data_IF_195324258643
#
_entry.id   IF_195324258643
#
_cell.length_a   1.000
_cell.length_b   1.000
_cell.length_c   1.000
_cell.angle_alpha   90.00
_cell.angle_beta   90.00
_cell.angle_gamma   90.00
#
_symmetry.space_group_name_H-M   'P 1'
#
loop_
_entity.id
_entity.type
_entity.pdbx_description
1 polymer ?
#
# COMPACT_ATOMS: atom_id res chain seq x y z
N UNK A 1 16.70 15.85 -10.12
CA UNK A 1 15.68 15.70 -9.58
C UNK A 1 16.25 17.28 -8.26
N UNK A 2 14.74 18.10 -7.93
CA UNK A 2 15.26 19.01 -6.46
C UNK A 2 15.45 18.38 -5.87
N UNK A 3 16.49 18.71 -5.06
CA UNK A 3 16.63 18.53 -3.16
C UNK A 3 14.99 18.71 -2.94
N UNK A 4 14.42 18.97 -2.56
CA UNK A 4 13.05 19.08 -2.31
C UNK A 4 12.16 17.86 -2.78
N UNK A 5 12.49 17.44 -3.91
CA UNK A 5 11.33 16.23 -4.43
C UNK A 5 11.99 14.93 -3.69
N UNK A 6 12.87 15.31 -3.88
CA UNK A 6 13.67 13.99 -2.73
C UNK A 6 13.72 14.02 -0.88
N UNK A 7 13.68 14.94 -0.86
CA UNK A 7 13.48 15.43 0.36
C UNK A 7 11.54 14.63 1.02
N UNK A 8 10.77 15.33 -0.24
CA UNK A 8 9.44 14.48 0.08
C UNK A 8 9.10 13.48 0.11
N UNK A 9 9.92 13.12 -1.04
CA UNK A 9 9.89 11.43 -1.64
C UNK A 9 10.50 10.25 0.36
N UNK A 10 11.62 10.81 0.30
CA UNK A 10 12.23 10.17 1.40
C UNK A 10 11.15 10.49 3.21
N UNK A 11 10.76 11.26 3.06
CA UNK A 11 9.92 11.61 4.23
C UNK A 11 8.25 10.75 3.78
N UNK A 12 7.87 11.02 2.69
CA UNK A 12 6.63 10.04 2.52
C UNK A 12 6.80 8.46 3.04
N UNK A 13 7.78 8.18 2.66
CA UNK A 13 8.61 6.50 3.16
C UNK A 13 9.20 6.40 4.39
N UNK A 14 9.34 7.41 4.71
CA UNK A 14 9.61 7.45 6.97
C UNK A 14 7.93 7.24 7.32
N UNK A 15 7.10 7.60 7.42
CA UNK A 15 5.33 7.34 7.37
C UNK A 15 5.46 5.78 7.26
N UNK A 16 5.97 5.43 6.18
CA UNK A 16 5.72 4.01 5.53
C UNK A 16 6.65 3.12 6.56
N UNK A 17 8.04 3.16 6.85
CA UNK A 17 9.00 2.74 7.60
C UNK A 17 7.65 2.78 8.87
N UNK A 18 7.14 3.58 9.68
CA UNK A 18 6.81 3.57 10.88
C UNK A 18 5.60 2.68 10.44
N UNK A 19 4.93 2.63 9.87
CA UNK A 19 3.88 1.43 9.83
C UNK A 19 3.92 0.19 9.72
N UNK A 20 5.21 -0.34 8.79
CA UNK A 20 6.08 -1.30 9.30
C UNK A 20 6.61 -2.22 10.16
N UNK A 21 6.72 -0.99 11.40
CA UNK A 21 6.89 -1.15 12.93
C UNK A 21 6.31 -1.95 13.66
N UNK A 22 4.60 -2.01 13.18
CA UNK A 22 3.86 -2.56 13.35
C UNK A 22 3.29 -3.97 12.93
N UNK A 23 4.54 -4.51 12.53
CA UNK A 23 4.15 -6.09 11.53
C UNK A 23 4.43 -6.65 13.35
N UNK A 24 4.80 -6.72 14.11
CA UNK A 24 4.71 -7.39 15.77
C UNK A 24 3.71 -7.77 15.85
N UNK A 25 2.33 -7.16 15.75
CA UNK A 25 1.27 -6.91 16.22
C UNK A 25 0.67 -8.61 16.68
N UNK A 26 0.58 -9.26 15.28
CA UNK A 26 0.31 -10.69 15.73
C UNK A 26 1.04 -11.12 17.04
N UNK A 27 2.29 -11.44 17.06
CA UNK A 27 3.01 -12.01 18.46
C UNK A 27 2.14 -11.36 19.35
N UNK A 28 2.14 -10.05 19.89
CA UNK A 28 1.68 -9.25 20.54
C UNK A 28 0.40 -9.86 21.30
N UNK A 29 -0.61 -10.04 20.30
CA UNK A 29 -1.83 -10.54 20.07
C UNK A 29 -2.16 -11.54 20.66
N UNK A 30 -1.75 -12.73 20.46
CA UNK A 30 -1.07 -13.90 21.08
C UNK A 30 -0.56 -13.50 22.22
N UNK A 31 0.53 -13.41 22.27
CA UNK A 31 1.06 -13.44 23.66
C UNK A 31 0.61 -12.64 24.88
N UNK A 32 -1.02 -12.08 24.91
CA UNK A 32 -1.60 -11.38 25.56
C UNK A 32 -2.54 -12.24 25.45
N UNK A 33 -3.57 -13.67 24.79
CA UNK A 33 -4.36 -14.28 25.05
C UNK A 33 -5.72 -14.16 24.25
N UNK A 34 -5.53 -12.86 23.27
CA UNK A 34 -6.72 -12.67 22.71
C UNK A 34 -6.64 -13.00 21.16
N UNK A 35 -7.90 -13.42 21.18
CA UNK A 35 -8.20 -13.97 19.12
C UNK A 35 -8.05 -12.79 18.98
N UNK A 36 -6.50 -12.89 17.64
CA UNK A 36 -5.77 -12.24 16.45
C UNK A 36 -6.46 -11.73 15.40
N UNK A 37 -7.46 -12.67 15.23
CA UNK A 37 -8.60 -12.89 13.17
C UNK A 37 -9.68 -11.82 13.71
N UNK A 38 -10.52 -11.99 15.38
CA UNK A 38 -11.64 -10.89 15.59
C UNK A 38 -10.85 -9.50 15.67
N UNK A 39 -9.55 -9.15 16.70
CA UNK A 39 -9.37 -7.93 17.00
C UNK A 39 -8.81 -7.68 14.97
N UNK A 40 -8.34 -7.83 14.44
CA UNK A 40 -7.96 -7.33 12.96
C UNK A 40 -9.28 -7.27 12.02
N UNK A 41 -10.24 -8.42 11.93
CA UNK A 41 -11.38 -7.95 11.37
C UNK A 41 -12.19 -6.53 11.98
N UNK A 42 -12.33 -6.31 12.98
CA UNK A 42 -12.60 -5.52 13.75
C UNK A 42 -12.15 -4.49 13.37
N UNK A 43 -10.83 -3.81 12.73
CA UNK A 43 -9.95 -2.94 12.18
C UNK A 43 -10.22 -2.88 10.99
N UNK A 44 -11.10 -3.93 9.71
CA UNK A 44 -11.14 -3.62 8.64
C UNK A 44 -12.35 -3.44 8.40
N UNK A 45 -13.33 -4.03 9.31
CA UNK A 45 -14.51 -3.61 9.50
C UNK A 45 -15.04 -1.72 9.65
N UNK A 46 -14.21 -1.71 10.43
CA UNK A 46 -14.16 -0.35 10.81
C UNK A 46 -13.87 0.66 9.41
N UNK A 47 -12.79 0.39 9.16
CA UNK A 47 -11.99 0.71 7.52
C UNK A 47 -12.95 1.16 6.71
N UNK A 48 -13.16 -0.15 6.19
CA UNK A 48 -14.88 -0.13 5.55
C UNK A 48 -15.61 0.60 5.69
N UNK A 49 -16.43 0.76 7.01
CA UNK A 49 -17.38 1.53 6.78
C UNK A 49 -16.94 3.22 7.36
N UNK A 50 -15.80 3.36 7.56
CA UNK A 50 -15.88 4.91 7.69
C UNK A 50 -14.85 5.80 6.65
N UNK A 51 -14.62 4.84 5.44
CA UNK A 51 -13.94 5.14 4.34
C UNK A 51 -14.38 6.65 3.63
N UNK A 52 -15.36 6.49 2.68
CA UNK A 52 -16.11 7.29 2.39
C UNK A 52 -16.27 8.81 3.15
N UNK A 53 -16.51 8.94 4.74
CA UNK A 53 -16.68 10.09 5.37
C UNK A 53 -15.11 10.38 5.64
N UNK A 54 -14.27 9.54 5.85
CA UNK A 54 -12.53 9.58 5.94
C UNK A 54 -12.02 10.18 4.97
N UNK A 55 -12.39 10.31 3.90
CA UNK A 55 -11.84 11.09 2.62
C UNK A 55 -12.19 12.05 2.28
N UNK A 56 -13.84 12.44 2.70
CA UNK A 56 -14.54 13.53 2.41
C UNK A 56 -14.02 14.58 3.32
N UNK A 57 -13.98 14.15 4.60
CA UNK A 57 -13.03 15.22 5.30
C UNK A 57 -11.45 15.64 5.48
N UNK A 58 -10.95 14.47 4.69
CA UNK A 58 -9.50 15.06 4.02
C UNK A 58 -9.84 16.26 2.94
N UNK A 59 -10.44 15.96 2.10
CA UNK A 59 -10.87 17.24 1.15
C UNK A 59 -11.41 18.29 1.38
N UNK A 60 -12.28 17.91 2.68
CA UNK A 60 -12.85 19.26 2.97
C UNK A 60 -12.04 20.19 4.13
N UNK A 61 -11.14 19.55 4.91
CA UNK A 61 -10.19 19.68 6.41
C UNK A 61 -9.13 20.38 5.38
N UNK A 62 -8.24 19.53 4.81
CA UNK A 62 -7.12 20.15 4.52
C UNK A 62 -6.26 18.71 4.58
N UNK A 63 -5.25 18.33 3.60
CA UNK A 63 -4.45 17.44 4.01
C UNK A 63 -3.20 17.40 4.36
N UNK A 64 -3.05 18.27 4.99
CA UNK A 64 -1.71 18.30 6.29
C UNK A 64 -2.28 18.59 7.40
N UNK A 65 -4.06 19.08 7.79
CA UNK A 65 -4.08 18.59 8.98
C UNK A 65 -4.58 16.81 9.23
N UNK A 66 -5.03 16.41 8.25
CA UNK A 66 -5.52 15.40 7.94
C UNK A 66 -4.21 14.15 8.53
N UNK A 67 -2.72 14.53 8.06
CA UNK A 67 -1.64 13.87 7.58
C UNK A 67 -1.73 14.26 9.21
N UNK A 68 -1.41 15.64 10.13
CA UNK A 68 -1.05 15.48 11.67
C UNK A 68 -2.34 14.62 12.49
N UNK A 69 -3.43 14.86 12.11
CA UNK A 69 -4.67 13.47 12.71
C UNK A 69 -4.15 12.05 12.38
N UNK A 70 -3.35 11.51 11.62
CA UNK A 70 -3.09 10.52 10.97
C UNK A 70 -2.03 10.11 12.37
N UNK A 71 -0.75 11.24 12.43
CA UNK A 71 0.36 11.05 13.67
C UNK A 71 -0.24 10.84 14.74
N UNK A 72 -1.56 11.57 15.40
CA UNK A 72 -1.79 11.79 16.66
C UNK A 72 -2.33 10.24 17.03
N UNK A 73 -3.41 9.86 16.10
CA UNK A 73 -4.32 8.85 16.73
C UNK A 73 -2.96 7.48 16.23
N UNK A 74 -2.09 7.55 15.10
CA UNK A 74 -1.06 6.63 15.22
C UNK A 74 -0.30 6.55 16.73
N UNK A 75 -0.22 7.75 17.42
CA UNK A 75 0.60 7.51 18.67
C UNK A 75 -0.09 6.68 19.60
N UNK A 76 -1.63 7.55 19.69
CA UNK A 76 -2.67 6.87 20.57
C UNK A 76 -2.47 5.63 20.46
N UNK A 77 -2.73 4.97 19.29
CA UNK A 77 -3.04 3.31 18.97
C UNK A 77 -1.73 2.78 19.75
N UNK A 78 -0.45 2.67 19.39
CA UNK A 78 0.91 2.48 19.70
C UNK A 78 0.67 2.38 20.79
N UNK A 79 0.33 3.40 21.21
CA UNK A 79 0.64 3.62 22.95
C UNK A 79 -0.73 2.76 23.81
N UNK A 80 -1.84 2.70 23.48
CA UNK A 80 -2.94 1.31 23.66
C UNK A 80 -2.27 0.31 23.80
N UNK A 81 -1.85 0.07 22.79
CA UNK A 81 -1.38 -1.62 22.11
C UNK A 81 -0.26 -2.18 23.51
N UNK A 82 0.11 -1.44 24.08
CA UNK A 82 1.55 -1.54 24.89
C UNK A 82 1.05 -2.44 26.21
N UNK A 83 -0.39 -2.38 26.33
CA UNK A 83 -1.13 -2.95 27.37
C UNK A 83 -2.00 -4.07 26.90
N UNK A 84 -2.14 -4.63 27.82
CA UNK A 84 -3.23 -6.40 27.59
C UNK A 84 -4.10 -5.98 28.33
N UNK A 85 -4.85 -5.20 27.62
CA UNK A 85 -6.42 -4.20 28.27
C UNK A 85 -7.16 -4.75 26.87
N UNK A 86 -8.54 -5.07 27.10
CA UNK A 86 -9.45 -5.80 25.81
C UNK A 86 -9.63 -4.61 25.27
N UNK A 87 -10.16 -3.98 26.15
CA UNK A 87 -11.37 -2.30 25.59
C UNK A 87 -10.18 -1.25 25.14
N UNK A 88 -8.70 -1.82 25.33
CA UNK A 88 -7.48 -0.56 24.84
C UNK A 88 -7.40 -1.11 23.50
N UNK A 89 -7.60 -2.33 23.42
CA UNK A 89 -7.21 -3.06 22.03
C UNK A 89 -8.10 -2.92 21.16
N UNK A 90 -9.52 -2.99 21.44
CA UNK A 90 -10.83 -3.00 20.67
C UNK A 90 -10.39 -1.26 20.01
N UNK A 91 -10.63 -0.49 20.97
CA UNK A 91 -10.46 1.40 20.25
C UNK A 91 -9.37 1.28 19.68
N UNK A 92 -7.80 1.05 19.96
CA UNK A 92 -7.22 0.63 19.05
C UNK A 92 -6.89 0.05 17.73
N UNK A 93 -7.81 -0.63 17.17
CA UNK A 93 -8.24 -1.31 16.18
C UNK A 93 -9.43 -0.69 15.32
N UNK A 94 -10.21 -0.21 16.14
CA UNK A 94 -11.43 1.27 15.64
C UNK A 94 -10.74 2.13 14.94
N UNK A 95 -9.86 2.83 16.23
CA UNK A 95 -8.50 3.65 15.17
C UNK A 95 -7.91 3.58 13.95
N UNK A 96 -7.00 2.50 14.56
CA UNK A 96 -6.39 1.76 13.24
C UNK A 96 -7.16 1.54 11.83
N UNK A 97 -8.48 1.33 12.01
CA UNK A 97 -9.57 1.26 10.62
C UNK A 97 -9.76 2.56 10.03
N UNK A 98 -9.51 3.68 10.79
CA UNK A 98 -9.32 4.93 10.52
C UNK A 98 -8.32 5.46 9.60
N UNK A 99 -6.91 5.35 10.77
CA UNK A 99 -5.85 5.29 9.91
C UNK A 99 -5.26 5.04 8.83
N UNK A 100 -5.38 3.15 8.95
CA UNK A 100 -5.53 3.08 7.32
C UNK A 100 -6.52 3.54 6.07
N UNK A 101 -7.35 4.41 6.77
CA UNK A 101 -7.79 5.41 5.42
C UNK A 101 -7.17 6.65 5.07
N UNK A 102 -7.00 7.22 6.24
CA UNK A 102 -6.04 8.17 5.61
C UNK A 102 -4.64 8.05 5.32
N UNK A 103 -4.13 6.72 6.06
CA UNK A 103 -2.56 6.83 4.97
C UNK A 103 -2.64 6.16 3.26
N UNK A 104 -3.62 5.65 2.97
CA UNK A 104 -4.22 5.00 1.70
C UNK A 104 -4.58 6.81 1.11
N UNK A 105 -5.00 7.00 2.06
CA UNK A 105 -5.39 8.46 1.01
C UNK A 105 -4.57 10.11 1.21
N UNK A 106 -4.48 10.22 1.92
CA UNK A 106 -3.82 11.80 2.64
C UNK A 106 -2.11 12.09 1.74
N UNK A 107 -1.40 10.92 2.25
CA UNK A 107 -0.19 11.06 1.42
C UNK A 107 -0.04 11.70 0.11
N UNK A 108 -0.37 10.13 -0.87
CA UNK A 108 -0.13 10.71 -1.97
C UNK A 108 -1.14 11.75 -2.56
N UNK A 109 -2.53 11.83 -2.35
CA UNK A 109 -3.21 13.14 -2.71
C UNK A 109 -2.06 14.36 -2.06
N UNK A 110 -1.73 14.82 -0.96
CA UNK A 110 -0.98 15.67 -0.85
C UNK A 110 0.06 15.80 -1.69
N UNK A 111 0.57 14.56 -1.50
CA UNK A 111 2.22 14.97 -2.95
C UNK A 111 1.51 15.21 -4.29
N UNK A 112 0.65 14.81 -5.06
CA UNK A 112 0.06 14.99 -6.35
C UNK A 112 -0.26 16.23 -6.18
N UNK A 113 -0.84 16.90 -5.72
CA UNK A 113 -1.48 18.33 -5.09
C UNK A 113 -0.04 19.20 -5.38
N UNK A 114 0.83 19.07 -4.58
CA UNK A 114 2.38 20.19 -3.98
C UNK A 114 2.89 19.49 -5.61
N UNK A 115 3.18 18.22 -5.89
CA UNK A 115 3.77 18.30 -7.56
C UNK A 115 3.54 19.05 -8.48
N UNK A 116 2.10 19.26 -8.70
CA UNK A 116 1.60 19.96 -9.82
C UNK A 116 1.15 21.85 -9.45
N UNK A 117 1.08 21.98 -7.84
CA UNK A 117 0.98 23.39 -7.53
C UNK A 117 2.70 24.07 -8.02
N UNK A 118 3.39 23.28 -7.41
CA UNK A 118 4.86 23.56 -7.84
C UNK A 118 5.17 23.81 -9.55
N UNK A 119 4.17 23.59 -10.41
CA UNK A 119 4.71 23.34 -11.99
C UNK A 119 5.71 22.04 -12.13
N UNK A 120 5.58 21.32 -11.45
CA UNK A 120 6.99 20.25 -11.93
C UNK A 120 6.33 19.56 -12.82
N UNK A 121 7.08 19.52 -13.91
CA UNK A 121 7.18 18.14 -15.26
C UNK A 121 6.57 16.72 -14.83
N UNK A 122 5.10 16.92 -15.12
CA UNK A 122 4.08 15.75 -15.55
C UNK A 122 5.08 14.28 -15.78
N UNK A 123 5.84 14.52 -17.11
CA UNK A 123 6.61 13.14 -17.54
C UNK A 123 7.13 12.78 -16.78
N UNK A 124 7.63 13.51 -15.27
CA UNK A 124 8.64 12.80 -13.89
C UNK A 124 7.83 12.55 -13.25
N UNK A 125 6.36 12.33 -13.09
CA UNK A 125 5.52 12.14 -11.78
C UNK A 125 5.85 10.43 -11.78
N UNK A 126 6.04 9.51 -13.12
CA UNK A 126 6.25 8.36 -12.94
C UNK A 126 7.81 7.84 -12.09
N UNK A 127 8.77 8.68 -12.27
CA UNK A 127 10.14 8.51 -11.79
C UNK A 127 9.66 8.81 -10.04
N UNK A 128 9.16 9.62 -9.66
CA UNK A 128 8.44 9.88 -8.67
C UNK A 128 8.32 9.10 -7.87
N UNK A 129 7.23 8.32 -8.29
CA UNK A 129 5.85 6.96 -8.40
C UNK A 129 7.13 5.87 -7.98
N UNK A 130 8.19 5.59 -8.84
CA UNK A 130 9.37 4.40 -8.98
C UNK A 130 10.13 4.48 -7.86
N UNK A 131 10.79 5.82 -7.77
CA UNK A 131 11.25 5.83 -6.55
C UNK A 131 10.91 6.27 -4.89
N UNK A 132 9.88 6.37 -4.88
CA UNK A 132 9.20 6.64 -4.29
C UNK A 132 8.69 4.89 -3.26
N UNK A 133 8.66 3.51 -4.42
CA UNK A 133 8.23 2.67 -4.28
C UNK A 133 9.53 2.05 -3.69
N UNK A 134 10.63 2.27 -4.23
CA UNK A 134 11.87 1.69 -4.23
C UNK A 134 12.70 2.07 -2.63
N UNK A 135 11.99 3.55 -1.88
CA UNK A 135 12.51 3.95 -1.05
C UNK A 135 11.58 3.16 0.30
N UNK A 136 10.56 2.69 -0.13
CA UNK A 136 9.43 2.24 0.25
C UNK A 136 9.59 1.17 1.18
N UNK A 137 10.29 0.18 0.26
CA UNK A 137 10.61 -1.11 0.78
C UNK A 137 12.28 -1.16 1.35
N UNK A 138 12.99 -0.44 0.52
CA UNK A 138 14.50 0.20 1.63
C UNK A 138 14.11 0.18 3.03
N UNK A 139 12.87 1.18 3.56
CA UNK A 139 12.23 1.39 4.68
C UNK A 139 11.91 0.25 5.22
N UNK A 140 11.18 -0.47 4.77
CA UNK A 140 10.51 -1.80 4.86
C UNK A 140 11.60 -2.59 5.61
N UNK A 141 12.62 -2.98 4.81
CA UNK A 141 13.95 -3.96 5.22
C UNK A 141 14.50 -2.80 6.56
N UNK A 142 14.70 -2.02 6.66
CA UNK A 142 15.57 -0.99 7.74
C UNK A 142 14.53 -1.18 8.55
N UNK A 143 12.85 -0.97 8.38
CA UNK A 143 11.92 -1.04 10.10
C UNK A 143 12.05 -2.77 10.30
N UNK A 144 11.96 -3.61 9.77
CA UNK A 144 12.61 -4.94 10.17
C UNK A 144 13.55 -5.40 11.03
N UNK A 145 14.65 -5.06 10.29
CA UNK A 145 15.66 -4.82 11.52
C UNK A 145 15.92 -4.16 12.97
N UNK A 146 15.16 -3.12 13.15
CA UNK A 146 15.11 -2.08 14.31
C UNK A 146 13.83 -2.31 15.00
N UNK A 147 13.11 -3.00 14.24
CA UNK A 147 11.99 -3.80 15.15
C UNK A 147 12.50 -5.23 15.94
N UNK A 148 13.18 -5.88 15.26
CA UNK A 148 13.84 -6.86 15.78
C UNK A 148 15.00 -6.84 16.79
N UNK A 149 15.75 -5.72 17.29
CA UNK A 149 16.45 -4.84 17.99
C UNK A 149 16.18 -4.19 19.04
N UNK A 150 14.84 -4.00 18.63
CA UNK A 150 13.67 -3.02 20.06
C UNK A 150 13.00 -4.08 20.99
N UNK A 151 12.52 -5.34 20.31
CA UNK A 151 11.97 -6.07 20.30
C UNK A 151 13.05 -7.34 21.15
N UNK A 152 14.07 -7.74 21.43
CA UNK A 152 15.63 -8.21 21.53
C UNK A 152 15.52 -7.49 22.97
N UNK A 153 15.37 -6.20 22.80
CA UNK A 153 15.79 -5.25 24.44
C UNK A 153 14.65 -4.74 24.58
N UNK A 154 13.45 -4.83 24.81
CA UNK A 154 12.30 -4.57 25.39
C UNK A 154 11.22 -5.05 25.37
N UNK A 155 11.17 -6.64 24.77
CA UNK A 155 10.29 -7.52 24.67
C UNK A 155 9.50 -6.96 23.32
N UNK A 156 8.27 -7.55 23.40
CA UNK A 156 7.50 -7.86 22.47
C UNK A 156 6.97 -6.33 22.40
N UNK A 157 6.74 -5.80 23.44
CA UNK A 157 6.50 -3.88 23.50
C UNK A 157 7.20 -3.05 22.30
N UNK A 158 8.59 -3.71 22.52
CA UNK A 158 9.79 -2.76 22.08
C UNK A 158 9.38 -2.23 20.33
N UNK A 159 8.92 -2.83 19.90
CA UNK A 159 8.56 -2.27 18.49
C UNK A 159 7.59 -0.94 18.15
N UNK A 160 6.55 -1.02 19.16
CA UNK A 160 5.70 -0.14 19.16
C UNK A 160 6.14 1.01 19.98
N UNK A 161 6.77 1.03 21.27
CA UNK A 161 7.60 1.79 21.50
C UNK A 161 8.70 3.00 20.40
N UNK A 162 9.41 2.37 19.40
CA UNK A 162 9.88 2.67 18.32
C UNK A 162 9.10 3.35 17.49
N UNK A 163 7.57 2.69 17.16
CA UNK A 163 6.60 3.38 16.33
C UNK A 163 6.51 4.74 17.04
N UNK A 164 6.36 5.07 18.44
CA UNK A 164 5.42 6.14 18.81
C UNK A 164 7.22 7.19 18.58
N UNK A 165 8.63 6.93 18.66
CA UNK A 165 9.12 7.43 18.97
C UNK A 165 9.38 8.32 17.50
N UNK A 166 9.23 7.45 16.51
CA UNK A 166 9.53 7.92 14.76
C UNK A 166 7.61 8.65 14.35
N UNK A 167 6.93 8.24 15.08
CA UNK A 167 5.61 8.89 14.75
C UNK A 167 5.48 10.26 15.26
N UNK A 168 6.42 10.80 16.34
CA UNK A 168 6.48 11.74 17.30
C UNK A 168 7.49 12.86 16.06
N UNK A 169 8.72 12.43 15.67
CA UNK A 169 9.59 12.53 14.78
C UNK A 169 8.91 13.36 13.76
N UNK A 170 7.99 12.20 12.97
CA UNK A 170 7.17 12.99 11.62
C UNK A 170 6.22 13.98 11.93
N UNK A 171 5.20 14.17 12.77
CA UNK A 171 4.46 14.54 13.71
C UNK A 171 5.14 15.98 13.19
N UNK A 172 6.33 16.09 14.15
CA UNK A 172 7.02 17.23 13.91
C UNK A 172 7.50 18.08 12.81
N UNK A 173 7.35 17.12 11.97
CA UNK A 173 7.84 17.28 10.49
C UNK A 173 7.21 17.90 9.53
N UNK A 174 6.34 17.07 9.75
CA UNK A 174 4.73 17.70 8.73
C UNK A 174 4.34 19.14 9.57
N UNK A 175 4.38 19.19 10.61
CA UNK A 175 4.18 20.23 11.12
C UNK A 175 4.80 21.42 10.76
N UNK A 176 6.02 21.16 10.91
CA UNK A 176 6.97 22.03 10.48
C UNK A 176 7.13 22.43 9.05
N UNK A 177 7.25 21.80 8.12
CA UNK A 177 7.92 21.73 6.32
C UNK A 177 6.55 21.60 5.68
N UNK A 178 5.37 20.89 5.96
CA UNK A 178 4.18 20.75 5.13
C UNK A 178 3.53 21.94 4.57
N UNK A 179 3.31 22.22 4.04
CA UNK A 179 2.12 23.13 3.44
C UNK A 179 0.72 22.76 3.49
N UNK A 180 -0.26 23.86 3.89
CA UNK A 180 -1.58 23.03 3.84
C UNK A 180 -1.78 22.79 2.56
N UNK A 181 -2.64 22.04 1.45
CA UNK A 181 -3.17 22.18 0.35
C UNK A 181 -4.35 21.63 0.67
N UNK A 182 -5.17 21.96 -0.77
CA UNK A 182 -6.71 21.33 -0.80
C UNK A 182 -6.66 20.98 -2.57
N UNK A 183 -7.74 20.31 -2.85
CA UNK A 183 -7.84 20.37 -4.22
C UNK A 183 -8.15 21.09 -5.16
N UNK A 184 -8.33 21.42 -6.03
CA UNK A 184 -8.83 22.64 -7.11
C UNK A 184 -10.08 23.90 -6.83
N UNK A 185 -10.61 23.57 -5.87
CA UNK A 185 -11.91 23.89 -5.54
C UNK A 185 -11.29 25.40 -4.74
N UNK A 186 -12.16 26.69 -5.11
CA UNK A 186 -11.73 27.64 -4.65
C UNK A 186 -12.07 27.64 -3.46
N UNK A 187 -11.36 28.44 -1.99
CA UNK A 187 -11.97 29.02 -1.31
C UNK A 187 -13.57 28.73 -0.73
N UNK A 188 -14.09 30.07 -1.31
CA UNK A 188 -15.51 30.08 -1.18
C UNK A 188 -16.32 29.01 -1.15
N UNK A 189 -16.29 27.85 -2.09
CA UNK A 189 -16.66 26.61 -2.69
C UNK A 189 -16.48 25.67 -1.90
N UNK A 190 -15.26 25.56 -0.91
CA UNK A 190 -15.10 24.82 -0.10
C UNK A 190 -15.04 24.80 1.21
N UNK A 191 -15.40 26.23 1.63
CA UNK A 191 -16.03 26.88 2.58
C UNK A 191 -17.57 26.14 3.14
N UNK A 192 -18.15 26.38 2.36
CA UNK A 192 -19.64 26.16 1.81
C UNK A 192 -19.96 24.94 1.96
N UNK A 193 -19.03 23.99 1.47
CA UNK A 193 -19.47 22.40 0.91
C UNK A 193 -19.47 22.08 1.95
N UNK A 194 -20.68 20.61 2.38
CA UNK A 194 -20.75 19.72 3.09
C UNK A 194 -19.56 19.33 3.53
N UNK A 195 -19.46 17.73 4.04
CA UNK A 195 -18.73 16.45 4.34
C UNK A 195 -19.86 15.48 2.96
N UNK A 196 -20.96 15.78 3.58
CA UNK A 196 -21.81 14.91 2.56
C UNK A 196 -22.02 15.59 1.32
N UNK A 197 -21.64 16.72 0.83
CA UNK A 197 -21.20 17.45 -0.86
C UNK A 197 -20.50 16.66 -1.08
N UNK A 198 -19.56 16.60 -0.33
CA UNK A 198 -18.17 15.88 -1.42
C UNK A 198 -18.12 14.39 -1.70
N UNK A 199 -18.96 13.64 -0.59
CA UNK A 199 -19.22 12.25 -0.95
C UNK A 199 -20.61 12.22 -2.18
N UNK A 200 -20.94 13.03 -2.24
CA UNK A 200 -22.25 13.10 -3.71
C UNK A 200 -21.48 13.81 -4.49
N UNK A 201 -20.38 14.50 -4.52
CA UNK A 201 -19.38 14.85 -5.70
C UNK A 201 -18.97 13.82 -6.28
N UNK A 202 -18.39 12.85 -5.15
CA UNK A 202 -17.10 11.69 -5.74
C UNK A 202 -18.51 10.39 -6.14
N UNK A 203 -19.25 10.30 -5.96
CA UNK A 203 -20.62 9.42 -6.40
C UNK A 203 -21.10 9.92 -8.12
N UNK A 204 -21.08 10.95 -8.16
CA UNK A 204 -21.38 11.86 -9.21
C UNK A 204 -20.44 11.94 -10.22
N UNK A 205 -18.96 11.79 -9.74
CA UNK A 205 -18.00 11.40 -10.67
C UNK A 205 -18.20 10.40 -11.38
N UNK A 206 -17.94 8.92 -10.93
CA UNK A 206 -18.37 7.78 -10.58
C UNK A 206 -19.52 7.48 -11.99
N UNK A 207 -20.33 7.67 -11.71
CA UNK A 207 -22.07 7.99 -12.76
C UNK A 207 -21.39 8.61 -13.70
N UNK A 208 -20.74 9.75 -13.74
CA UNK A 208 -20.59 10.28 -15.11
C UNK A 208 -18.97 9.39 -15.76
N UNK A 209 -17.85 9.60 -15.06
CA UNK A 209 -17.04 8.44 -15.77
C UNK A 209 -17.05 7.36 -15.31
N UNK A 210 -17.66 6.10 -16.13
CA UNK A 210 -17.31 4.94 -15.37
C UNK A 210 -15.95 4.27 -14.96
N UNK A 211 -15.31 4.84 -16.21
CA UNK A 211 -13.52 4.65 -16.17
C UNK A 211 -12.49 4.41 -14.71
N UNK A 212 -13.01 5.72 -14.14
CA UNK A 212 -12.21 5.78 -12.78
C UNK A 212 -13.37 5.19 -12.10
N UNK A 213 -14.27 4.57 -11.98
CA UNK A 213 -15.24 3.38 -11.10
C UNK A 213 -14.26 2.16 -11.49
N UNK A 214 -13.86 1.78 -12.74
CA UNK A 214 -13.43 0.89 -12.73
C UNK A 214 -11.72 0.72 -12.41
N UNK A 215 -11.22 1.75 -12.34
CA UNK A 215 -9.96 1.90 -12.03
C UNK A 215 -9.85 1.68 -10.63
N UNK A 216 -10.75 2.46 -9.76
CA UNK A 216 -11.09 2.13 -8.42
C UNK A 216 -11.18 0.88 -8.10
N UNK A 217 -11.96 0.28 -8.73
CA UNK A 217 -12.26 -1.55 -8.18
C UNK A 217 -11.10 -2.29 -8.65
N UNK A 218 -10.28 -2.39 -9.64
CA UNK A 218 -9.05 -3.14 -10.27
C UNK A 218 -8.24 -2.64 -9.40
N UNK A 219 -7.49 -1.47 -8.90
CA UNK A 219 -6.78 -0.98 -7.81
C UNK A 219 -7.27 -1.56 -6.55
N UNK A 220 -8.66 -1.71 -5.87
CA UNK A 220 -8.75 -1.86 -5.04
C UNK A 220 -8.77 -3.57 -4.68
N UNK A 221 -9.12 -4.12 -5.72
CA UNK A 221 -8.89 -5.57 -5.61
C UNK A 221 -7.44 -6.39 -5.74
N UNK A 222 -6.69 -5.25 -6.24
CA UNK A 222 -4.91 -5.48 -6.58
C UNK A 222 -4.51 -5.42 -4.75
N UNK A 223 -5.04 -4.17 -4.47
CA UNK A 223 -4.61 -3.77 -3.09
C UNK A 223 -4.99 -5.09 -2.06
N UNK A 224 -6.18 -5.30 -2.22
CA UNK A 224 -7.29 -6.47 -1.32
C UNK A 224 -6.10 -8.27 -1.64
N UNK A 225 -5.57 -8.17 -2.34
CA UNK A 225 -4.94 -9.54 -2.70
C UNK A 225 -3.65 -9.71 -2.60
N UNK A 226 -2.91 -8.08 -2.50
CA UNK A 226 -1.67 -7.75 -1.69
C UNK A 226 -1.86 -8.21 -0.25
N UNK A 227 -2.83 -7.66 0.35
CA UNK A 227 -2.96 -7.87 1.88
C UNK A 227 -3.18 -9.03 2.32
N UNK A 228 -3.67 -9.87 1.31
CA UNK A 228 -4.51 -11.43 1.80
C UNK A 228 -2.70 -11.92 1.56
N UNK A 229 -1.58 -11.89 0.70
CA UNK A 229 -0.79 -12.30 0.66
C UNK A 229 0.15 -12.33 1.74
N UNK A 230 0.05 -11.06 2.22
CA UNK A 230 1.03 -10.46 3.50
C UNK A 230 0.21 -11.00 4.90
N UNK A 231 -0.73 -11.39 4.97
CA UNK A 231 -1.37 -12.65 5.77
C UNK A 231 -1.00 -13.88 5.68
N UNK A 232 -1.01 -14.64 4.28
CA UNK A 232 -1.32 -16.21 4.43
C UNK A 232 0.13 -16.29 3.83
N UNK A 233 1.36 -15.49 3.26
CA UNK A 233 2.24 -16.04 2.53
C UNK A 233 3.41 -16.91 4.06
N UNK A 234 3.42 -16.41 5.48
CA UNK A 234 3.76 -17.12 6.64
C UNK A 234 3.45 -18.17 6.51
N UNK A 235 1.94 -18.39 7.05
CA UNK A 235 1.35 -19.87 7.45
C UNK A 235 1.38 -20.42 6.24
N UNK A 236 1.21 -20.77 5.26
CA UNK A 236 1.69 -20.93 3.97
C UNK A 236 3.20 -22.00 3.70
N UNK A 237 3.98 -20.88 4.04
CA UNK A 237 4.76 -21.36 4.00
C UNK A 237 5.76 -22.24 5.09
N UNK A 238 5.56 -22.11 6.26
CA UNK A 238 5.18 -22.78 7.75
C UNK A 238 4.77 -24.24 7.42
N UNK A 239 3.52 -24.59 6.84
CA UNK A 239 3.13 -25.60 6.44
C UNK A 239 4.32 -26.54 5.53
N UNK A 240 4.56 -26.12 4.46
CA UNK A 240 5.08 -26.43 3.39
C UNK A 240 6.78 -27.03 3.88
N UNK A 241 6.94 -26.06 4.87
CA UNK A 241 8.60 -26.32 5.41
C UNK A 241 8.49 -27.72 6.27
N UNK A 242 7.64 -27.90 6.87
CA UNK A 242 7.44 -29.73 7.32
C UNK A 242 7.70 -30.44 6.37
N UNK A 243 7.52 -30.52 5.20
CA UNK A 243 7.50 -31.62 4.01
C UNK A 243 8.84 -31.02 3.40
N UNK A 244 10.11 -29.83 3.80
CA UNK A 244 10.84 -30.01 2.67
C UNK A 244 12.06 -30.57 3.24
N UNK A 245 13.32 -30.96 2.61
CA UNK A 245 14.59 -31.33 3.14
C UNK A 245 15.31 -30.54 3.84
N UNK A 246 15.60 -30.08 4.50
CA UNK A 246 16.77 -29.32 5.39
C UNK A 246 17.90 -28.55 4.49
N UNK A 247 18.12 -29.68 3.41
CA UNK A 247 19.58 -29.64 2.84
C UNK A 247 19.59 -28.79 1.18
N UNK A 248 18.25 -28.88 0.92
CA UNK A 248 17.49 -27.92 -0.33
C UNK A 248 17.44 -26.44 -0.40
N UNK A 249 17.12 -26.37 0.73
CA UNK A 249 16.14 -24.93 1.15
C UNK A 249 17.45 -23.11 0.83
N UNK A 250 18.46 -23.47 0.18
CA UNK A 250 19.33 -22.30 0.18
C UNK A 250 18.89 -21.52 1.31
N UNK A 251 19.34 -22.30 2.61
CA UNK A 251 18.92 -21.59 3.85
C UNK A 251 17.80 -20.51 4.06
N UNK A 252 16.94 -20.92 3.67
CA UNK A 252 15.69 -20.68 3.49
C UNK A 252 14.81 -21.11 4.68
N UNK A 253 14.91 -22.48 5.17
CA UNK A 253 14.84 -23.06 6.60
C UNK A 253 15.65 -23.36 7.52
N UNK A 254 15.58 -23.05 8.56
CA UNK A 254 16.40 -23.23 9.57
C UNK A 254 16.32 -24.96 10.04
N UNK A 255 17.70 -24.86 10.96
CA UNK A 255 17.70 -26.75 11.44
C UNK A 255 16.48 -27.27 12.51
N UNK A 256 15.39 -26.22 13.01
CA UNK A 256 14.18 -26.61 13.03
C UNK A 256 12.91 -27.14 12.10
N UNK A 257 13.50 -26.79 10.98
CA UNK A 257 12.25 -26.86 10.44
C UNK A 257 11.42 -25.67 9.40
N UNK A 258 11.78 -24.87 10.06
CA UNK A 258 10.76 -23.54 10.46
C UNK A 258 11.50 -22.43 9.39
N UNK A 259 10.43 -22.07 8.64
CA UNK A 259 11.12 -20.89 7.86
C UNK A 259 11.71 -19.87 8.22
N UNK A 260 12.94 -19.61 7.83
CA UNK A 260 13.53 -18.06 7.64
C UNK A 260 13.34 -17.30 7.79
N UNK A 261 11.79 -16.59 8.83
CA UNK A 261 10.85 -15.35 7.97
C UNK A 261 11.52 -14.43 7.67
N UNK A 262 12.99 -13.77 8.18
CA UNK A 262 13.29 -12.60 8.24
C UNK A 262 13.87 -12.71 6.71
N UNK A 263 15.02 -13.86 6.29
CA UNK A 263 15.22 -13.78 5.55
C UNK A 263 14.13 -13.92 4.28
N UNK A 264 12.98 -14.54 4.15
CA UNK A 264 12.45 -14.66 2.97
C UNK A 264 11.87 -13.35 3.15
N UNK A 265 11.17 -12.17 3.80
CA UNK A 265 10.59 -11.14 3.80
C UNK A 265 11.83 -10.16 3.37
N UNK A 266 13.19 -10.35 3.52
CA UNK A 266 14.59 -9.60 3.17
C UNK A 266 14.52 -9.33 1.52
N UNK A 267 14.64 -10.78 1.35
CA UNK A 267 14.25 -11.41 -0.14
C UNK A 267 13.14 -10.44 -1.01
N UNK A 268 12.13 -10.93 -0.50
CA UNK A 268 10.55 -10.21 -1.16
C UNK A 268 10.44 -8.82 -0.73
N UNK A 269 11.62 -7.93 -0.13
CA UNK A 269 11.46 -6.38 -0.15
C UNK A 269 12.64 -5.99 -1.49
N UNK A 270 13.67 -7.18 -1.61
CA UNK A 270 14.65 -7.02 -2.46
C UNK A 270 14.21 -6.89 -3.65
N UNK A 271 13.07 -8.06 -3.98
CA UNK A 271 12.04 -8.44 -4.98
C UNK A 271 11.55 -7.22 -5.43
N UNK A 272 10.98 -6.50 -4.68
CA UNK A 272 9.98 -5.35 -5.07
C UNK A 272 10.88 -4.15 -5.83
N UNK A 273 12.04 -3.97 -5.16
CA UNK A 273 13.47 -3.01 -5.46
C UNK A 273 13.67 -3.36 -6.95
N UNK A 274 14.06 -4.38 -7.51
CA UNK A 274 14.46 -5.17 -8.75
C UNK A 274 13.26 -4.36 -9.55
N UNK A 275 12.02 -4.61 -9.24
CA UNK A 275 10.67 -4.74 -9.76
C UNK A 275 10.19 -3.35 -10.07
N UNK A 276 10.70 -2.48 -9.28
CA UNK A 276 10.34 -0.87 -8.91
C UNK A 276 11.58 0.07 -9.91
N UNK A 277 12.76 -0.66 -10.07
CA UNK A 277 13.87 -0.31 -10.83
C UNK A 277 13.57 -0.93 -12.16
N UNK A 278 13.36 -1.60 -12.48
CA UNK A 278 13.07 -2.26 -13.77
C UNK A 278 11.88 -1.38 -14.57
N UNK A 279 10.63 -1.14 -13.54
CA UNK A 279 9.67 -0.29 -13.89
C UNK A 279 9.39 0.34 -15.46
N UNK A 280 10.46 1.19 -15.79
CA UNK A 280 10.41 2.25 -16.14
C UNK A 280 10.75 1.58 -17.65
N UNK A 281 11.75 1.00 -17.91
CA UNK A 281 12.29 -0.15 -18.90
C UNK A 281 11.42 -1.14 -19.54
N UNK A 282 10.41 -1.65 -18.36
CA UNK A 282 9.47 -2.34 -19.13
C UNK A 282 8.55 -1.66 -19.52
N UNK A 283 7.97 -0.64 -18.99
CA UNK A 283 6.86 0.36 -19.84
C UNK A 283 7.71 0.50 -21.15
N UNK A 284 8.90 0.77 -21.34
CA UNK A 284 9.20 1.43 -22.37
C UNK A 284 9.27 0.14 -23.96
N UNK A 285 9.91 -0.46 -22.91
CA UNK A 285 9.38 -1.89 -24.05
C UNK A 285 7.74 -2.29 -24.50
N UNK A 286 7.39 -2.04 -23.22
CA UNK A 286 5.20 -2.51 -23.74
C UNK A 286 5.20 -0.85 -24.98
N UNK A 287 5.70 -0.12 -24.70
CA UNK A 287 5.21 1.45 -25.45
C UNK A 287 5.42 0.30 -27.02
N UNK A 288 7.39 0.15 -26.93
CA UNK A 288 7.71 0.03 -28.22
C UNK A 288 7.06 -1.24 -29.18
N UNK A 289 6.48 -1.96 -28.36
CA UNK A 289 5.79 -3.34 -28.86
C UNK A 289 4.42 -2.49 -28.90
N UNK A 290 3.44 -1.75 -28.64
CA UNK A 290 2.42 -1.37 -28.91
C UNK A 290 2.49 -0.25 -30.11
N UNK A 291 3.43 0.53 -30.05
CA UNK A 291 3.66 1.10 -31.30
C UNK A 291 2.82 0.92 -33.04
N UNK A 292 3.17 -0.20 -33.08
CA UNK A 292 2.38 -1.05 -34.65
C UNK A 292 0.83 -0.41 -34.80
N UNK A 293 0.68 -1.02 -33.72
CA UNK A 293 -1.25 -0.65 -33.24
C UNK A 293 -1.49 0.71 -33.52
N UNK A 294 -0.60 1.59 -34.11
CA UNK A 294 -1.24 2.63 -33.81
C UNK A 294 -1.58 3.21 -35.63
N UNK A 295 -1.65 2.72 -36.28
CA UNK A 295 -2.23 2.86 -37.71
C UNK A 295 -3.69 1.85 -37.96
N UNK A 296 -4.17 1.47 -37.16
CA UNK A 296 -5.57 0.84 -37.21
C UNK A 296 -6.74 1.67 -36.08
N UNK A 297 -6.46 3.33 -37.12
CA UNK A 297 -7.68 4.26 -36.54
C UNK A 297 -8.83 4.51 -35.30
N UNK A 298 -8.16 4.64 -34.47
CA UNK A 298 -9.07 5.00 -33.18
C UNK A 298 -8.84 6.63 -33.10
N UNK A 299 -10.28 7.59 -33.17
CA UNK A 299 -9.85 8.93 -33.28
C UNK A 299 -10.05 9.57 -31.89
N UNK A 300 -10.06 9.05 -30.96
CA UNK A 300 -9.69 9.04 -29.64
C UNK A 300 -8.39 8.96 -28.75
N UNK A 301 -7.77 8.73 -29.63
CA UNK A 301 -5.98 8.57 -28.93
C UNK A 301 -5.22 10.30 -28.60
N UNK A 302 -6.00 10.43 -27.12
CA UNK A 302 -6.18 11.56 -26.77
C UNK A 302 -4.42 11.48 -26.21
N UNK A 303 -3.70 11.83 -26.63
CA UNK A 303 -1.79 11.70 -26.60
C UNK A 303 -1.91 13.26 -25.59
N UNK A 304 -1.81 12.42 -24.40
CA UNK A 304 -1.07 13.77 -23.42
C UNK A 304 0.06 13.95 -23.60
N UNK A 305 0.01 15.23 -24.95
CA UNK A 305 1.36 15.43 -25.31
C UNK A 305 2.15 16.19 -24.34
N UNK A 306 3.05 15.51 -23.39
CA UNK A 306 3.52 16.23 -22.08
C UNK A 306 4.76 17.09 -22.68
N UNK A 307 5.08 18.57 -23.27
CA UNK A 307 6.50 18.89 -23.89
C UNK A 307 7.60 18.79 -23.27
N UNK A 308 8.64 18.16 -23.67
CA UNK A 308 9.68 17.77 -23.03
C UNK A 308 10.56 16.56 -23.10
N UNK A 309 10.22 15.32 -23.09
CA UNK A 309 10.30 13.81 -23.09
C UNK A 309 9.21 13.05 -23.60
N UNK A 310 8.77 11.98 -24.48
CA UNK A 310 8.26 10.89 -24.77
C UNK A 310 6.87 10.96 -24.14
N UNK A 311 5.81 11.11 -24.97
CA UNK A 311 4.23 10.50 -24.82
C UNK A 311 4.25 9.74 -24.06
N UNK A 312 4.13 9.53 -22.90
CA UNK A 312 3.01 8.66 -21.88
C UNK A 312 1.78 8.36 -22.28
N UNK A 313 1.96 7.25 -23.11
CA UNK A 313 0.63 7.08 -23.38
C UNK A 313 -0.30 5.62 -22.28
N UNK A 314 -1.54 6.45 -21.79
CA UNK A 314 -2.06 5.86 -20.95
C UNK A 314 -2.45 4.33 -21.39
N UNK A 315 -2.74 3.70 -22.40
CA UNK A 315 -2.84 2.66 -22.83
C UNK A 315 -2.01 1.99 -22.45
N UNK A 316 -0.42 2.07 -23.09
CA UNK A 316 0.72 1.24 -22.67
C UNK A 316 1.25 1.13 -21.00
N UNK A 317 0.42 1.66 -20.03
CA UNK A 317 0.37 1.83 -18.63
C UNK A 317 -0.43 0.53 -17.90
N UNK A 318 -1.17 1.00 -18.70
CA UNK A 318 -2.84 0.58 -18.76
C UNK A 318 -2.67 -0.93 -19.00
N UNK A 319 -2.15 -1.44 -19.80
CA UNK A 319 -1.64 -2.93 -20.36
C UNK A 319 -0.67 -3.72 -19.62
N UNK A 320 0.39 -2.61 -19.51
CA UNK A 320 1.22 -3.49 -18.36
C UNK A 320 0.76 -3.78 -17.23
N UNK A 321 -0.11 -2.48 -16.34
CA UNK A 321 -0.55 -3.14 -15.22
C UNK A 321 -1.43 -4.50 -15.39
N UNK A 322 -2.62 -4.92 -16.26
CA UNK A 322 -3.10 -5.61 -16.83
C UNK A 322 -2.21 -7.17 -16.88
N UNK A 323 -1.35 -7.12 -17.50
CA UNK A 323 -0.41 -8.49 -17.61
C UNK A 323 0.07 -8.70 -16.21
N UNK A 324 0.72 -7.79 -15.55
CA UNK A 324 0.99 -8.10 -13.99
C UNK A 324 0.03 -8.72 -13.42
N UNK A 325 -1.16 -7.69 -13.09
CA UNK A 325 -2.05 -8.67 -12.73
C UNK A 325 -2.59 -9.92 -13.01
N UNK A 326 -2.78 -10.87 -14.48
CA UNK A 326 -3.15 -11.80 -14.84
C UNK A 326 -1.81 -12.44 -14.01
N UNK A 327 -0.25 -12.16 -14.93
CA UNK A 327 0.89 -12.84 -13.87
C UNK A 327 0.56 -13.36 -12.83
N UNK A 328 0.31 -12.07 -11.79
CA UNK A 328 -0.01 -12.29 -10.18
C UNK A 328 -0.75 -13.55 -9.96
N UNK A 329 -2.37 -13.47 -10.42
CA UNK A 329 -3.16 -14.31 -10.11
C UNK A 329 -2.64 -15.68 -10.39
N UNK A 330 -1.76 -16.34 -11.76
CA UNK A 330 -1.24 -17.43 -11.78
C UNK A 330 -0.50 -17.81 -11.14
N UNK A 331 0.12 -16.78 -10.47
CA UNK A 331 1.55 -17.21 -9.06
C UNK A 331 0.98 -17.69 -7.50
N UNK A 332 -0.14 -17.14 -7.50
CA UNK A 332 -1.05 -17.23 -6.31
C UNK A 332 -2.03 -18.93 -6.49
N UNK A 333 -2.04 -19.33 -7.91
CA UNK A 333 -2.53 -20.62 -7.42
C UNK A 333 -1.49 -21.71 -8.01
N UNK A 334 0.19 -21.30 -7.65
CA UNK A 334 1.25 -22.26 -7.40
C UNK A 334 1.17 -22.72 -5.95
N UNK A 335 0.78 -22.38 -5.11
CA UNK A 335 0.64 -23.58 -3.75
C UNK A 335 -0.07 -24.18 -3.79
N UNK A 336 -1.09 -23.86 -4.74
CA UNK A 336 -2.46 -24.93 -5.17
C UNK A 336 -2.20 -26.17 -5.71
N UNK A 337 -1.48 -25.95 -6.09
CA UNK A 337 -0.45 -27.02 -7.27
C UNK A 337 0.08 -28.30 -6.46
N UNK A 338 0.54 -27.87 -5.30
CA UNK A 338 1.19 -28.84 -4.74
C UNK A 338 0.74 -29.52 -3.22
N UNK A 339 1.22 -30.45 -2.76
CA UNK A 339 0.22 -31.18 -1.46
C UNK A 339 1.56 -31.26 -0.41
N UNK A 340 1.28 -31.19 0.59
CA UNK A 340 2.08 -30.63 2.32
C UNK A 340 3.42 -31.31 2.04
N UNK A 341 3.36 -32.51 1.68
CA UNK A 341 4.05 -33.82 1.59
C UNK A 341 5.04 -33.26 0.42
N UNK A 342 5.14 -32.94 -0.31
CA UNK A 342 5.81 -32.42 -1.37
C UNK A 342 7.11 -31.15 -1.70
N UNK A 343 8.80 -32.49 -1.42
CA UNK A 343 10.04 -31.97 -0.98
C UNK A 343 10.14 -30.72 -1.54
N UNK A 344 9.77 -30.07 -3.06
CA UNK A 344 10.05 -29.43 -3.72
C UNK A 344 8.97 -28.08 -3.66
N UNK A 345 7.73 -28.32 -2.84
CA UNK A 345 6.76 -27.41 -2.87
C UNK A 345 7.40 -26.04 -2.58
N UNK A 346 7.99 -26.05 -1.53
CA UNK A 346 8.69 -24.59 -0.35
C UNK A 346 9.15 -23.61 -1.54
N UNK A 347 10.43 -24.68 -2.30
CA UNK A 347 10.66 -23.68 -2.91
C UNK A 347 10.18 -22.97 -4.46
N UNK A 348 9.24 -23.62 -5.10
CA UNK A 348 8.81 -23.21 -5.79
C UNK A 348 7.98 -21.97 -5.19
N UNK A 349 6.90 -22.29 -4.42
CA UNK A 349 6.01 -21.50 -3.79
C UNK A 349 7.18 -19.75 -3.48
N UNK A 350 8.13 -20.01 -2.71
CA UNK A 350 8.99 -19.16 -2.37
C UNK A 350 9.26 -18.42 -3.86
N UNK A 351 9.70 -19.25 -5.15
CA UNK A 351 9.92 -18.88 -6.26
C UNK A 351 8.80 -17.69 -6.96
N UNK A 352 7.53 -18.88 -6.79
CA UNK A 352 6.47 -17.55 -7.07
C UNK A 352 6.21 -16.40 -6.31
N UNK A 353 6.50 -16.30 -5.02
CA UNK A 353 6.58 -15.07 -3.82
C UNK A 353 7.18 -13.97 -4.33
N UNK A 354 8.54 -13.86 -4.37
CA UNK A 354 9.75 -13.33 -5.30
C UNK A 354 9.78 -12.93 -6.78
N UNK A 355 8.53 -13.55 -7.59
CA UNK A 355 8.10 -13.32 -9.03
C UNK A 355 7.37 -12.22 -8.61
N UNK A 356 6.18 -12.91 -7.60
CA UNK A 356 4.98 -11.60 -7.47
C UNK A 356 5.63 -10.40 -6.70
N UNK A 357 6.42 -10.34 -5.56
CA UNK A 357 7.10 -9.45 -5.48
C UNK A 357 7.90 -8.14 -6.54
N UNK A 358 8.20 -8.87 -7.53
CA UNK A 358 9.04 -8.26 -9.11
C UNK A 358 7.62 -7.69 -9.53
N UNK A 359 6.61 -8.35 -9.69
CA UNK A 359 5.73 -8.02 -10.84
C UNK A 359 5.11 -6.26 -9.54
N UNK A 360 4.91 -6.80 -8.40
CA UNK A 360 4.50 -6.02 -7.27
C UNK A 360 5.17 -4.39 -7.55
N UNK A 361 6.76 -4.68 -7.62
CA UNK A 361 7.56 -3.79 -7.58
C UNK A 361 7.18 -2.73 -9.35
N UNK A 362 7.30 -3.72 -9.99
CA UNK A 362 6.52 -3.15 -11.38
C UNK A 362 5.16 -2.55 -11.72
N UNK A 363 4.44 -2.99 -11.58
CA UNK A 363 3.15 -2.36 -11.33
C UNK A 363 2.59 -1.19 -10.66
N UNK A 364 3.08 -1.49 -9.10
CA UNK A 364 2.56 -0.18 -8.55
C UNK A 364 2.89 1.12 -8.73
N UNK A 365 4.15 1.62 -9.60
CA UNK A 365 4.30 2.78 -9.88
C UNK A 365 3.55 3.25 -11.17
N UNK A 366 2.91 2.07 -11.55
CA UNK A 366 1.61 2.93 -12.77
C UNK A 366 0.33 3.03 -12.47
N UNK A 367 0.08 1.87 -11.25
CA UNK A 367 -1.15 2.57 -10.59
C UNK A 367 -1.17 4.27 -10.10
N UNK A 368 -0.19 4.29 -9.62
CA UNK A 368 0.09 5.56 -9.17
C UNK A 368 0.03 6.70 -10.17
N UNK A 369 0.69 6.26 -11.38
CA UNK A 369 0.39 7.14 -12.58
C UNK A 369 -1.08 7.74 -13.12
N UNK A 370 -1.86 6.26 -13.45
CA UNK A 370 -2.98 6.01 -13.89
C UNK A 370 -4.13 6.68 -12.87
N UNK A 371 -3.95 6.76 -11.45
CA UNK A 371 -4.48 7.62 -10.48
C UNK A 371 -4.43 8.78 -11.01
N UNK A 372 -3.31 9.07 -10.93
CA UNK A 372 -2.81 10.84 -11.61
C UNK A 372 -3.90 11.33 -12.71
N UNK A 373 -3.66 10.50 -14.02
CA UNK A 373 -4.58 10.34 -14.48
C UNK A 373 -5.69 10.89 -14.94
N UNK A 374 -6.64 9.67 -14.24
CA UNK A 374 -7.88 9.30 -14.16
C UNK A 374 -8.75 10.03 -12.85
N UNK A 375 -7.71 10.70 -11.67
CA UNK A 375 -8.87 10.82 -10.72
C UNK A 375 -8.76 12.57 -10.40
N UNK A 376 -9.86 13.35 -10.38
CA UNK A 376 -9.68 15.14 -10.40
C UNK A 376 -9.29 15.00 -9.32
N UNK A 377 -8.64 16.17 -9.14
CA UNK A 377 -7.94 16.85 -8.11
C UNK A 377 -8.93 17.10 -7.06
N UNK A 378 -10.49 17.47 -6.99
CA UNK A 378 -10.94 18.25 -6.60
C UNK A 378 -11.84 17.34 -5.21
N UNK A 379 -12.05 16.13 -5.44
CA UNK A 379 -12.37 15.03 -4.26
C UNK A 379 -11.97 13.88 -4.77
N UNK A 380 -10.54 13.82 -4.77
CA UNK A 380 -9.38 12.49 -4.71
C UNK A 380 -9.06 12.19 -3.87
N UNK A 381 -8.99 12.46 -2.83
CA UNK A 381 -9.63 11.88 -1.03
C UNK A 381 -10.92 11.09 -1.38
N UNK A 382 -11.72 11.50 -1.27
CA UNK A 382 -12.66 11.35 -1.49
C UNK A 382 -12.81 9.54 -2.25
N UNK A 383 -12.65 9.84 -3.53
CA UNK A 383 -12.14 9.09 -4.53
C UNK A 383 -11.55 7.95 -3.94
N UNK A 384 -10.62 8.25 -3.71
CA UNK A 384 -9.15 6.77 -3.19
C UNK A 384 -9.47 6.13 -1.76
N UNK A 385 -11.01 6.80 -1.34
CA UNK A 385 -11.23 6.14 0.15
C UNK A 385 -12.12 4.55 -0.84
N UNK A 386 -12.54 4.48 -2.12
CA UNK A 386 -13.58 3.70 -2.57
C UNK A 386 -12.43 2.11 -2.62
N UNK A 387 -11.23 2.20 -3.08
CA UNK A 387 -9.97 1.02 -3.38
C UNK A 387 -10.11 0.55 -1.53
N UNK A 388 -9.62 1.34 -0.64
CA UNK A 388 -10.11 0.89 0.32
C UNK A 388 -11.00 0.39 1.51
N UNK A 389 -12.03 0.40 0.43
CA UNK A 389 -13.44 -0.40 1.13
C UNK A 389 -13.49 -1.70 0.65
N UNK A 390 -12.93 -1.80 -0.56
CA UNK A 390 -12.86 -3.35 -1.24
C UNK A 390 -11.68 -3.90 -0.79
N UNK A 391 -10.71 -3.31 -0.37
CA UNK A 391 -9.41 -3.70 0.27
C UNK A 391 -10.41 -4.35 1.30
N UNK A 392 -10.65 -3.63 2.62
CA UNK A 392 -11.03 -3.82 4.05
C UNK A 392 -11.88 -4.82 3.94
N UNK A 393 -12.95 -4.62 3.00
CA UNK A 393 -14.26 -5.96 2.43
C UNK A 393 -13.14 -7.39 2.62
N UNK A 394 -12.85 -7.27 1.26
CA UNK A 394 -11.78 -8.16 0.75
C UNK A 394 -10.99 -9.31 1.76
N UNK A 395 -10.21 -8.28 2.28
CA UNK A 395 -9.45 -8.97 3.63
C UNK A 395 -10.40 -9.83 5.43
N UNK A 396 -11.27 -8.65 5.58
CA UNK A 396 -12.42 -9.03 6.29
C UNK A 396 -13.19 -11.07 5.90
N UNK A 397 -13.12 -11.05 4.46
CA UNK A 397 -13.30 -12.32 4.13
C UNK A 397 -12.55 -13.05 4.21
N UNK A 398 -11.41 -12.74 3.62
CA UNK A 398 -10.17 -13.82 3.63
C UNK A 398 -9.81 -14.14 4.98
N UNK A 399 -9.39 -13.16 6.27
CA UNK A 399 -8.96 -13.88 7.44
C UNK A 399 -10.29 -14.44 8.22
N UNK A 400 -11.34 -14.26 7.79
CA UNK A 400 -12.34 -14.92 8.51
C UNK A 400 -12.72 -16.43 7.77
N UNK A 401 -12.52 -16.49 6.53
CA UNK A 401 -12.05 -18.21 5.86
C UNK A 401 -10.82 -18.63 6.45
N UNK A 402 -10.10 -18.11 6.97
CA UNK A 402 -9.07 -18.97 7.42
C UNK A 402 -9.34 -19.46 8.77
N UNK A 403 -10.38 -18.79 9.52
CA UNK A 403 -10.66 -19.39 10.82
C UNK A 403 -11.75 -21.20 10.73
N UNK A 404 -12.32 -21.17 9.20
CA UNK A 404 -13.15 -22.00 9.14
C UNK A 404 -11.74 -22.93 8.43
N UNK A 405 -10.88 -23.05 8.50
CA UNK A 405 -9.86 -23.80 7.85
C UNK A 405 -9.33 -24.56 8.84
N UNK A 406 -8.82 -24.11 10.00
CA UNK A 406 -8.94 -24.46 11.51
C UNK A 406 -9.86 -25.49 12.37
#
# INVERSE_FOLDING_TARGET
MNVWTNFVLIFTNILYFISCLGTHLYVLYEGYGFSVASLYCLGFITGAVTAPVTGALVDKFGRKKAALLYCFLEIGINLLEQYPYIVGLVISRMIGGITTNLLCSVFETWLDTEYRRRGFDPAKYEDLMRDSMVVKNMAAIASGYLAHGLAERLGPVGPFVGAVACTVIAFVVVAAIWTENYGSAQEEERDNKSVAGYMKEAVKVFKNDTRILRVCIIQGLSLGALMIFIFLWSPILANLAKGAPANSSMGFIDGQHEPAYGLIFGAFMAAGVIGGLCSCYVRKAVTVLLSPLKDAGDPDNNTVTIEGEGEVRPMAVEFLAAICYMLSAFLFLVPCLFTDSDPSAFMYCIGAFIVYEILLGVYSPCEGVIRSLYIPSDCRASIMTLPSIIVNVAVSIGVASTNVIE
#
